data_IF_889894660988
#
_entry.id   IF_889894660988
#
_cell.length_a   1.000
_cell.length_b   1.000
_cell.length_c   1.000
_cell.angle_alpha   90.00
_cell.angle_beta   90.00
_cell.angle_gamma   90.00
#
_symmetry.space_group_name_H-M   'P 1'
#
loop_
_entity.id
_entity.type
_entity.pdbx_description
1 polymer ?
#
# COMPACT_ATOMS: atom_id res chain seq x y z
N UNK A 1 -7.01 -0.02 24.70
CA UNK A 1 -5.84 -0.12 23.64
C UNK A 1 -6.16 -0.84 22.23
N UNK A 2 -6.66 -0.19 20.87
CA UNK A 2 -6.80 -0.48 19.76
C UNK A 2 -5.86 -1.87 19.30
N UNK A 3 -4.62 -2.06 19.99
CA UNK A 3 -3.78 -3.42 19.69
C UNK A 3 -4.43 -4.37 20.72
N UNK A 4 -4.55 -4.03 21.76
CA UNK A 4 -5.28 -5.20 22.60
C UNK A 4 -6.23 -5.80 22.23
N UNK A 5 -7.29 -5.10 21.81
CA UNK A 5 -8.49 -5.77 21.13
C UNK A 5 -8.57 -6.49 19.92
N UNK A 6 -7.53 -5.61 18.95
CA UNK A 6 -7.45 -6.44 17.92
C UNK A 6 -6.51 -8.44 18.26
N UNK A 7 -5.46 -8.16 19.53
CA UNK A 7 -5.15 -9.51 19.71
C UNK A 7 -6.16 -10.19 20.46
N UNK A 8 -7.05 -9.27 20.98
CA UNK A 8 -8.38 -10.57 21.77
C UNK A 8 -9.00 -11.03 20.59
N UNK A 9 -9.22 -10.30 19.29
CA UNK A 9 -9.95 -11.15 18.09
C UNK A 9 -9.41 -12.22 17.65
N UNK A 10 -7.74 -12.01 17.43
CA UNK A 10 -7.00 -13.03 16.76
C UNK A 10 -7.09 -14.41 18.13
N UNK A 11 -7.07 -13.85 19.66
CA UNK A 11 -7.01 -15.33 20.60
C UNK A 11 -8.17 -15.84 20.70
N UNK A 12 -9.43 -14.59 20.15
CA UNK A 12 -10.69 -16.00 20.36
C UNK A 12 -10.75 -16.65 18.79
N UNK A 13 -10.33 -15.99 17.56
CA UNK A 13 -10.35 -16.65 16.63
C UNK A 13 -9.65 -17.91 16.52
N UNK A 14 -8.26 -18.14 17.45
CA UNK A 14 -7.59 -19.21 17.06
C UNK A 14 -7.93 -20.02 18.22
N UNK A 15 -9.42 -19.90 19.41
CA UNK A 15 -9.22 -20.58 20.33
C UNK A 15 -10.21 -21.67 19.80
N UNK A 16 -9.69 -23.09 20.32
CA UNK A 16 -10.41 -24.08 20.42
C UNK A 16 -11.14 -25.00 21.32
N UNK A 17 -11.70 -24.18 22.23
CA UNK A 17 -11.87 -24.45 23.38
C UNK A 17 -13.57 -23.68 23.62
N UNK A 18 -14.55 -23.82 24.49
CA UNK A 18 -15.70 -23.11 24.37
C UNK A 18 -16.58 -23.35 22.89
N UNK A 19 -17.85 -22.93 23.20
CA UNK A 19 -18.52 -22.62 21.90
C UNK A 19 -18.34 -21.56 20.56
N UNK A 20 -18.05 -22.68 19.36
CA UNK A 20 -17.11 -21.95 18.27
C UNK A 20 -17.68 -21.06 17.76
N UNK A 21 -19.00 -20.74 17.96
CA UNK A 21 -19.92 -19.43 17.06
C UNK A 21 -19.67 -18.53 18.48
N UNK A 22 -19.97 -18.96 19.25
CA UNK A 22 -19.55 -17.61 20.24
C UNK A 22 -18.12 -16.82 20.65
N UNK A 23 -16.82 -17.82 20.04
CA UNK A 23 -15.58 -17.13 20.03
C UNK A 23 -15.55 -16.80 18.93
N UNK A 24 -16.49 -16.94 17.65
CA UNK A 24 -16.06 -15.85 16.47
C UNK A 24 -16.87 -14.69 16.53
N UNK A 25 -17.84 -14.67 17.45
CA UNK A 25 -19.01 -13.38 17.34
C UNK A 25 -18.05 -12.26 18.52
N UNK A 26 -17.58 -13.14 19.72
CA UNK A 26 -16.54 -12.21 20.57
C UNK A 26 -15.57 -11.92 19.02
N UNK A 27 -14.84 -12.43 18.88
CA UNK A 27 -13.22 -11.98 17.37
C UNK A 27 -13.71 -10.97 16.57
N UNK A 28 -15.32 -11.72 16.19
CA UNK A 28 -15.32 -10.20 15.21
C UNK A 28 -15.78 -8.48 16.40
N UNK A 29 -16.51 -8.74 17.38
CA UNK A 29 -16.74 -8.30 18.28
C UNK A 29 -15.13 -7.31 18.46
N UNK A 30 -14.47 -7.85 19.08
CA UNK A 30 -12.63 -7.14 19.14
C UNK A 30 -12.42 -6.54 18.04
N UNK A 31 -12.57 -6.92 16.98
CA UNK A 31 -11.90 -6.77 15.76
C UNK A 31 -12.69 -4.99 15.45
N UNK A 32 -13.88 -5.14 15.70
CA UNK A 32 -14.69 -4.35 15.33
C UNK A 32 -14.03 -2.89 16.16
N UNK A 33 -13.87 -3.22 17.53
CA UNK A 33 -13.41 -2.54 18.42
C UNK A 33 -12.38 -1.47 17.70
N UNK A 34 -11.48 -2.46 17.61
CA UNK A 34 -9.76 -1.75 17.61
C UNK A 34 -10.64 -1.28 15.94
N UNK A 35 -10.87 -1.62 15.24
CA UNK A 35 -11.28 -0.38 13.96
C UNK A 35 -12.00 0.81 14.32
N UNK A 36 -13.02 0.89 15.27
CA UNK A 36 -13.51 2.51 15.90
C UNK A 36 -12.24 3.41 15.69
N UNK A 37 -10.84 2.93 16.34
CA UNK A 37 -10.23 3.87 16.82
C UNK A 37 -8.97 3.87 15.94
N UNK A 38 -8.65 2.48 14.75
CA UNK A 38 -8.18 1.98 13.96
C UNK A 38 -8.65 2.88 12.18
N UNK A 39 -8.77 4.56 11.57
CA UNK A 39 -8.91 4.65 10.91
C UNK A 39 -7.86 4.89 9.58
N UNK A 40 -8.12 5.35 8.35
CA UNK A 40 -7.07 5.35 7.51
C UNK A 40 -6.46 6.28 7.42
N UNK A 41 -7.00 7.81 7.90
CA UNK A 41 -6.29 8.61 8.13
C UNK A 41 -5.59 9.00 8.76
N UNK A 42 -5.03 8.23 10.31
CA UNK A 42 -4.47 7.91 11.58
C UNK A 42 -3.56 6.73 11.48
N UNK A 43 -3.81 5.87 10.90
CA UNK A 43 -3.06 4.32 11.35
C UNK A 43 -3.41 3.40 10.36
N UNK A 44 -3.45 3.79 8.93
CA UNK A 44 -4.02 2.22 8.09
C UNK A 44 -2.85 1.31 7.99
N UNK A 45 -1.77 1.27 8.62
CA UNK A 45 -0.92 0.12 8.63
C UNK A 45 -1.90 -0.98 9.58
N UNK A 46 -2.17 -0.07 10.55
CA UNK A 46 -2.83 -0.68 12.06
C UNK A 46 -3.95 -1.35 11.81
N UNK A 47 -4.57 -0.77 10.62
CA UNK A 47 -6.58 -0.87 10.65
C UNK A 47 -6.37 -2.14 9.37
N UNK A 48 -4.97 -1.87 7.83
CA UNK A 48 -4.80 -3.52 7.83
C UNK A 48 -4.90 -4.83 8.26
N UNK A 49 -3.73 -4.91 9.08
CA UNK A 49 -3.64 -5.53 9.86
C UNK A 49 -4.96 -6.13 10.26
N UNK A 50 -6.10 -5.11 11.22
CA UNK A 50 -7.17 -5.56 11.27
C UNK A 50 -7.99 -5.83 10.58
N UNK A 51 -8.15 -5.86 9.51
CA UNK A 51 -9.10 -5.94 8.34
C UNK A 51 -8.83 -7.30 7.64
N UNK A 52 -7.22 -6.97 7.23
CA UNK A 52 -6.84 -8.50 6.63
C UNK A 52 -7.39 -9.58 8.18
N UNK A 53 -7.78 -9.48 9.26
CA UNK A 53 -7.69 -10.25 10.00
C UNK A 53 -9.17 -10.87 10.35
N UNK A 54 -9.75 -10.04 10.20
CA UNK A 54 -11.67 -9.65 9.81
C UNK A 54 -12.20 -10.73 8.68
N UNK A 55 -11.51 -10.22 7.78
CA UNK A 55 -11.55 -10.54 6.82
C UNK A 55 -11.17 -12.24 6.68
N UNK A 56 -9.94 -12.61 7.17
CA UNK A 56 -9.83 -14.11 7.30
C UNK A 56 -10.61 -14.52 7.84
N UNK A 57 -11.03 -14.27 9.19
CA UNK A 57 -12.09 -14.92 9.96
C UNK A 57 -13.55 -15.24 9.76
N UNK A 58 -14.19 -14.09 8.44
CA UNK A 58 -14.76 -14.42 7.72
C UNK A 58 -15.21 -15.68 6.12
N UNK A 59 -14.05 -15.17 5.87
CA UNK A 59 -13.82 -16.40 4.74
C UNK A 59 -13.64 -17.50 5.68
N UNK A 60 -12.36 -18.10 6.65
CA UNK A 60 -12.53 -19.33 6.62
C UNK A 60 -13.80 -19.88 7.77
N UNK A 61 -15.12 -18.90 7.75
CA UNK A 61 -16.41 -19.28 8.22
C UNK A 61 -17.13 -19.27 7.23
N UNK A 62 -16.70 -19.63 6.07
CA UNK A 62 -17.69 -19.09 4.45
C UNK A 62 -18.50 -17.66 4.98
N UNK A 63 -18.30 -16.33 5.24
CA UNK A 63 -19.10 -15.90 5.54
C UNK A 63 -18.59 -14.36 4.29
N UNK A 64 -18.56 -15.07 2.84
CA UNK A 64 -17.91 -14.94 1.77
C UNK A 64 -18.23 -13.38 1.44
N UNK A 65 -19.38 -12.83 1.74
CA UNK A 65 -19.57 -11.26 1.39
C UNK A 65 -19.07 -10.33 2.14
N UNK A 66 -19.31 -10.55 3.75
CA UNK A 66 -18.65 -10.27 4.95
C UNK A 66 -17.00 -9.99 5.06
N UNK A 67 -16.41 -11.20 4.47
CA UNK A 67 -14.87 -11.22 3.62
C UNK A 67 -14.48 -10.24 2.82
N UNK A 68 -15.46 -10.12 1.64
CA UNK A 68 -15.51 -9.29 0.52
C UNK A 68 -15.17 -7.91 0.99
N UNK A 69 -16.04 -7.60 2.10
CA UNK A 69 -16.04 -6.31 2.16
C UNK A 69 -14.92 -5.64 3.77
N UNK A 70 -14.41 -6.58 3.73
CA UNK A 70 -13.21 -6.37 4.78
C UNK A 70 -12.41 -6.52 4.09
N UNK A 71 -11.67 -7.23 3.18
CA UNK A 71 -10.88 -7.14 2.08
C UNK A 71 -10.42 -5.93 1.25
N UNK A 72 -12.15 -5.71 0.77
CA UNK A 72 -11.63 -4.33 -0.05
C UNK A 72 -11.22 -3.04 1.26
N UNK A 73 -11.75 -2.87 2.24
CA UNK A 73 -10.93 -2.19 3.34
C UNK A 73 -9.79 -2.54 3.79
N UNK A 74 -9.44 -3.38 3.72
CA UNK A 74 -7.52 -4.09 3.79
C UNK A 74 -7.00 -3.30 2.28
N UNK A 75 -7.40 -3.72 1.69
CA UNK A 75 -6.79 -2.75 -0.07
C UNK A 75 -6.86 -1.82 0.22
N UNK A 76 -7.70 -0.98 0.87
CA UNK A 76 -8.18 0.93 0.70
C UNK A 76 -6.55 1.07 1.66
N UNK A 77 -6.76 0.42 2.64
CA UNK A 77 -5.57 0.68 3.77
C UNK A 77 -3.92 0.42 3.20
N UNK A 78 -4.19 -0.80 2.52
CA UNK A 78 -2.52 -1.10 1.49
C UNK A 78 -2.21 0.19 0.62
N UNK A 79 -3.23 0.68 0.01
CA UNK A 79 -3.29 1.64 -1.28
C UNK A 79 -3.08 2.95 -0.18
N UNK A 80 -3.06 3.24 1.04
CA UNK A 80 -3.73 4.58 1.84
C UNK A 80 -1.96 4.31 2.29
N UNK A 81 -1.55 3.09 2.81
CA UNK A 81 -0.14 2.94 3.67
C UNK A 81 0.64 3.27 2.51
N UNK A 82 0.64 2.59 1.28
CA UNK A 82 1.66 2.57 0.22
C UNK A 82 1.61 4.54 0.04
N UNK A 83 0.95 5.26 -0.69
CA UNK A 83 0.51 6.65 -0.77
C UNK A 83 1.75 7.38 0.02
N UNK A 84 2.13 6.86 1.71
CA UNK A 84 2.45 7.54 2.55
C UNK A 84 3.62 6.55 2.63
N UNK A 85 4.01 5.85 1.85
CA UNK A 85 5.58 5.20 2.22
C UNK A 85 6.12 6.15 1.22
N UNK A 86 7.30 6.69 1.45
CA UNK A 86 8.36 7.58 1.09
C UNK A 86 9.02 7.13 -0.17
N UNK A 87 9.56 6.23 0.12
CA UNK A 87 10.33 5.07 -0.72
C UNK A 87 9.76 4.03 -1.19
N UNK A 88 10.16 3.60 -2.58
CA UNK A 88 9.81 2.56 -3.72
C UNK A 88 10.20 1.27 -2.56
N UNK A 89 10.77 0.92 -2.35
CA UNK A 89 11.23 -0.27 -1.58
C UNK A 89 10.36 -0.67 -0.18
N UNK A 90 9.76 0.33 0.07
CA UNK A 90 8.71 0.33 1.35
C UNK A 90 7.32 0.13 0.25
N UNK A 91 6.94 0.69 -0.50
CA UNK A 91 5.80 0.85 -1.63
C UNK A 91 5.86 -0.67 -1.50
N UNK A 92 7.04 -1.50 -2.32
CA UNK A 92 6.93 -2.83 -3.01
C UNK A 92 7.18 -3.94 -1.63
N UNK A 93 7.88 -3.61 -0.38
CA UNK A 93 7.25 -4.01 1.19
C UNK A 93 6.35 -4.48 1.39
N UNK A 94 5.36 -3.32 1.53
CA UNK A 94 4.00 -3.06 1.44
C UNK A 94 3.03 -4.11 0.83
N UNK A 95 3.10 -4.13 -0.43
CA UNK A 95 2.52 -4.78 -1.40
C UNK A 95 2.81 -6.33 -1.27
N UNK A 96 4.07 -6.86 -1.23
CA UNK A 96 4.65 -8.48 -0.94
C UNK A 96 4.29 -8.86 0.25
N UNK A 97 4.16 -8.25 1.39
CA UNK A 97 3.41 -8.35 2.41
C UNK A 97 2.11 -8.51 2.50
N UNK A 98 1.41 -8.44 1.43
CA UNK A 98 -0.04 -8.26 1.45
C UNK A 98 -0.34 -8.79 -0.09
N UNK A 99 0.44 -9.91 -0.25
CA UNK A 99 0.12 -10.51 -1.78
C UNK A 99 -1.50 -11.63 -1.24
N UNK A 100 -0.98 -12.25 0.18
CA UNK A 100 -2.59 -13.45 0.09
C UNK A 100 -3.86 -12.34 0.78
N UNK A 101 -3.55 -11.25 0.97
CA UNK A 101 -4.72 -10.23 0.88
C UNK A 101 -5.61 -10.21 -0.37
N UNK A 102 -4.30 -9.89 -0.91
CA UNK A 102 -5.44 -9.54 -2.80
C UNK A 102 -5.79 -11.19 -3.26
N UNK A 103 -5.22 -12.29 -2.92
CA UNK A 103 -5.09 -13.62 -3.17
C UNK A 103 -6.34 -14.22 -2.74
N UNK A 104 -7.14 -13.84 -1.04
CA UNK A 104 -8.07 -14.22 -0.42
C UNK A 104 -9.11 -13.31 -1.00
N UNK A 105 -9.11 -12.19 -1.63
CA UNK A 105 -9.86 -10.75 -1.71
C UNK A 105 -10.39 -11.69 -3.22
N UNK A 106 -9.73 -11.92 -3.86
CA UNK A 106 -10.13 -12.90 -5.37
C UNK A 106 -11.21 -14.23 -5.55
N UNK A 107 -10.15 -15.06 -4.48
CA UNK A 107 -11.21 -15.84 -4.20
C UNK A 107 -12.49 -15.87 -3.26
N UNK A 108 -12.61 -14.80 -2.25
CA UNK A 108 -14.03 -14.60 -1.64
C UNK A 108 -15.13 -13.87 -3.23
N UNK A 109 -14.15 -12.96 -3.97
CA UNK A 109 -15.59 -12.42 -5.08
C UNK A 109 -15.72 -14.03 -5.79
N UNK A 110 -14.70 -14.69 -6.37
CA UNK A 110 -15.26 -16.02 -6.98
C UNK A 110 -16.34 -16.80 -6.08
N UNK A 111 -16.30 -16.87 -4.92
CA UNK A 111 -17.16 -17.25 -3.93
C UNK A 111 -18.70 -16.73 -4.19
N UNK A 112 -18.94 -15.24 -4.15
CA UNK A 112 -19.54 -14.43 -4.27
C UNK A 112 -20.03 -14.38 -5.81
N UNK A 113 -19.97 -15.52 -7.05
CA UNK A 113 -20.04 -14.99 -8.39
C UNK A 113 -19.48 -13.81 -8.50
N UNK A 114 -19.09 -12.70 -8.19
CA UNK A 114 -18.48 -11.33 -8.79
C UNK A 114 -17.09 -11.67 -9.73
N UNK A 115 -17.02 -12.14 -10.23
CA UNK A 115 -15.73 -12.50 -11.13
C UNK A 115 -15.97 -10.86 -12.03
N UNK A 116 -16.45 -10.19 -12.06
CA UNK A 116 -16.06 -8.40 -12.74
C UNK A 116 -14.85 -8.08 -11.28
N UNK A 117 -15.17 -8.23 -10.08
CA UNK A 117 -14.30 -7.97 -8.99
C UNK A 117 -13.35 -8.38 -9.04
N UNK A 118 -13.39 -9.70 -9.39
CA UNK A 118 -12.45 -10.87 -8.96
C UNK A 118 -11.24 -10.46 -9.98
N UNK A 119 -11.37 -9.94 -11.31
CA UNK A 119 -10.70 -9.49 -12.07
C UNK A 119 -9.99 -8.11 -12.09
N UNK A 120 -10.91 -7.15 -11.49
CA UNK A 120 -10.17 -6.00 -11.15
C UNK A 120 -9.38 -5.95 -9.78
N UNK A 121 -9.20 -6.95 -9.14
CA UNK A 121 -7.84 -6.70 -8.20
C UNK A 121 -7.23 -7.32 -8.53
N UNK A 122 -7.16 -8.70 -9.46
CA UNK A 122 -6.19 -9.79 -10.30
C UNK A 122 -5.28 -8.68 -11.11
N UNK A 123 -6.00 -7.99 -11.79
CA UNK A 123 -5.05 -6.99 -12.48
C UNK A 123 -4.45 -5.66 -11.86
N UNK A 124 -5.58 -4.70 -10.58
CA UNK A 124 -4.58 -4.29 -10.02
C UNK A 124 -3.20 -4.75 -9.15
N UNK A 125 -3.53 -6.06 -9.00
CA UNK A 125 -2.31 -6.53 -8.39
C UNK A 125 -1.20 -6.84 -9.18
N UNK A 126 -1.64 -6.88 -10.53
CA UNK A 126 -0.21 -7.72 -11.40
C UNK A 126 0.16 -6.97 -12.32
N UNK A 127 -0.72 -5.96 -12.62
CA UNK A 127 -0.46 -4.77 -13.09
C UNK A 127 0.55 -4.00 -12.58
N UNK A 128 0.53 -3.57 -11.41
CA UNK A 128 1.46 -2.49 -10.15
C UNK A 128 2.83 -3.70 -10.17
N UNK A 129 2.89 -5.10 -10.44
CA UNK A 129 3.96 -6.13 -10.03
C UNK A 129 5.06 -5.87 -11.40
N UNK A 130 4.04 -5.77 -12.54
CA UNK A 130 4.56 -5.42 -14.01
C UNK A 130 5.15 -4.06 -14.35
N UNK A 131 4.61 -3.03 -13.75
CA UNK A 131 5.01 -1.56 -13.83
C UNK A 131 6.06 -1.47 -12.56
N UNK A 132 6.42 -1.95 -12.05
CA UNK A 132 7.34 -1.91 -10.95
C UNK A 132 9.03 -2.82 -11.23
N UNK A 133 8.55 -3.74 -12.00
CA UNK A 133 9.54 -4.44 -13.01
C UNK A 133 10.04 -3.84 -14.07
N UNK A 134 9.48 -3.02 -14.49
CA UNK A 134 9.59 -2.07 -15.84
C UNK A 134 10.57 -1.23 -15.09
N UNK A 135 9.92 -0.44 -14.21
CA UNK A 135 10.41 0.96 -13.13
C UNK A 135 11.89 0.18 -13.04
N UNK A 136 12.28 -0.84 -12.52
CA UNK A 136 13.08 -1.27 -11.54
C UNK A 136 14.29 -1.64 -12.71
N UNK A 137 14.09 -2.03 -13.89
CA UNK A 137 14.93 -2.11 -14.89
C UNK A 137 15.41 -0.61 -15.70
N UNK A 138 15.31 0.60 -15.34
CA UNK A 138 15.60 2.18 -15.48
C UNK A 138 15.47 1.84 -16.95
N UNK A 139 14.12 1.53 -17.67
CA UNK A 139 13.31 1.76 -18.87
C UNK A 139 13.55 3.34 -19.22
N UNK A 140 14.26 3.47 -20.04
CA UNK A 140 14.33 5.08 -20.59
C UNK A 140 12.94 5.21 -21.33
N UNK A 141 12.88 5.96 -22.05
CA UNK A 141 11.71 6.58 -22.92
C UNK A 141 12.14 5.83 -24.27
N UNK A 142 11.45 4.91 -24.77
CA UNK A 142 11.38 4.71 -26.29
C UNK A 142 11.00 5.55 -27.19
N UNK A 143 12.16 5.97 -28.02
CA UNK A 143 11.73 7.31 -28.93
C UNK A 143 12.35 8.65 -28.85
N UNK A 144 12.70 9.50 -29.54
CA UNK A 144 13.16 10.67 -29.49
C UNK A 144 12.91 11.96 -28.55
N UNK A 145 13.30 11.38 -27.19
CA UNK A 145 13.16 11.79 -26.13
C UNK A 145 14.26 12.77 -26.58
N UNK A 146 14.58 14.18 -26.11
CA UNK A 146 16.18 14.84 -25.52
C UNK A 146 16.59 14.02 -24.88
N UNK A 147 18.29 14.08 -24.97
CA UNK A 147 18.78 13.34 -24.15
C UNK A 147 18.91 14.37 -22.93
N UNK A 148 18.73 15.72 -22.76
CA UNK A 148 18.71 16.49 -21.50
C UNK A 148 17.36 15.96 -20.57
N UNK A 149 16.25 15.61 -21.47
CA UNK A 149 15.13 15.53 -20.87
C UNK A 149 15.67 13.93 -19.87
N UNK A 150 15.92 12.96 -20.68
CA UNK A 150 16.08 11.52 -19.81
C UNK A 150 17.46 12.02 -18.86
N UNK A 151 18.17 12.58 -19.23
CA UNK A 151 19.34 12.55 -18.14
C UNK A 151 18.56 13.61 -16.60
N UNK A 152 17.67 14.56 -17.13
CA UNK A 152 17.13 15.19 -16.34
C UNK A 152 16.45 14.36 -15.01
N UNK A 153 15.36 12.97 -15.83
CA UNK A 153 15.00 11.95 -15.76
C UNK A 153 15.59 11.23 -14.59
N UNK A 154 16.40 10.72 -15.34
CA UNK A 154 17.88 10.38 -14.14
C UNK A 154 17.93 10.42 -13.27
N UNK A 155 18.76 11.69 -13.31
CA UNK A 155 18.89 13.09 -12.15
C UNK A 155 17.91 12.92 -10.77
N UNK A 156 17.12 13.14 -11.30
CA UNK A 156 15.46 13.72 -10.29
C UNK A 156 15.66 12.06 -9.48
N UNK A 157 15.25 10.80 -10.42
CA UNK A 157 15.12 9.83 -9.88
C UNK A 157 16.03 9.41 -8.68
N UNK A 158 17.02 9.67 -9.33
CA UNK A 158 18.52 9.37 -8.28
C UNK A 158 18.64 10.47 -6.79
N UNK A 159 18.18 11.50 -7.39
CA UNK A 159 18.48 12.80 -6.40
C UNK A 159 17.33 12.13 -4.79
N UNK A 160 16.15 12.03 -5.60
CA UNK A 160 14.75 11.75 -4.73
C UNK A 160 15.23 10.23 -3.69
N UNK A 161 15.60 9.20 -4.43
CA UNK A 161 16.32 7.68 -3.95
C UNK A 161 17.48 8.43 -2.99
N UNK A 162 18.41 9.26 -3.13
CA UNK A 162 19.37 9.60 -2.24
C UNK A 162 18.67 10.05 -0.92
N UNK A 163 17.68 11.00 -1.30
CA UNK A 163 16.99 11.82 -0.01
C UNK A 163 16.22 10.87 0.64
N UNK A 164 15.07 10.30 -0.05
CA UNK A 164 14.83 8.98 0.61
C UNK A 164 15.37 7.77 1.32
N UNK A 165 16.79 7.49 1.18
CA UNK A 165 17.25 6.99 1.74
C UNK A 165 18.42 7.32 3.80
N UNK A 166 18.63 9.26 3.09
CA UNK A 166 19.02 10.21 4.15
C UNK A 166 17.54 10.08 5.63
N UNK A 167 16.75 10.25 4.73
CA UNK A 167 15.04 10.49 5.37
C UNK A 167 14.80 9.24 6.25
N UNK A 168 15.26 7.92 5.81
CA UNK A 168 15.15 6.87 6.56
C UNK A 168 16.01 6.97 8.42
N UNK A 169 17.17 7.31 7.49
CA UNK A 169 18.72 7.35 8.68
C UNK A 169 18.10 8.02 9.72
N UNK A 170 16.97 9.43 9.67
CA UNK A 170 17.18 10.32 10.87
C UNK A 170 15.66 9.58 11.14
N UNK A 171 13.81 8.70 10.53
CA UNK A 171 13.97 7.56 11.24
C UNK A 171 14.22 7.05 12.06
N UNK A 172 14.60 6.30 11.69
CA UNK A 172 15.62 5.19 12.42
C UNK A 172 15.94 5.58 13.84
N UNK A 173 17.19 6.89 13.87
CA UNK A 173 17.12 7.00 14.63
C UNK A 173 16.33 7.92 15.41
N UNK A 174 15.10 8.17 14.79
CA UNK A 174 14.13 9.05 16.20
C UNK A 174 13.52 7.61 16.35
N UNK A 175 13.36 6.43 16.43
CA UNK A 175 12.97 5.27 17.14
C UNK A 175 13.55 4.89 18.21
N UNK A 176 14.87 5.62 18.15
CA UNK A 176 15.54 5.00 19.02
C UNK A 176 16.15 5.82 20.57
N UNK A 177 15.76 7.00 20.40
CA UNK A 177 16.51 8.04 21.63
C UNK A 177 15.07 8.98 22.32
N UNK A 178 15.89 9.33 23.26
CA UNK A 178 15.52 10.25 24.25
C UNK A 178 14.67 11.63 23.76
N UNK A 179 13.55 12.49 24.51
CA UNK A 179 12.92 13.42 24.73
C UNK A 179 13.59 14.69 23.65
N UNK A 180 14.74 15.10 24.54
CA UNK A 180 16.07 15.99 24.38
C UNK A 180 16.25 15.79 23.29
N UNK A 181 16.72 14.84 22.06
CA UNK A 181 17.42 14.97 21.21
C UNK A 181 16.20 15.07 19.77
N UNK A 182 14.84 14.37 20.17
CA UNK A 182 13.86 14.38 19.59
C UNK A 182 13.69 15.72 18.50
N UNK A 183 13.93 16.77 19.30
CA UNK A 183 13.27 18.12 18.22
C UNK A 183 14.13 18.66 16.76
N UNK A 184 15.87 18.37 17.33
CA UNK A 184 16.85 18.63 15.56
C UNK A 184 16.15 17.40 14.76
N UNK A 185 15.99 16.02 14.71
CA UNK A 185 15.66 14.68 13.92
C UNK A 185 14.18 15.47 13.65
N UNK A 186 13.54 15.84 14.66
CA UNK A 186 11.94 16.07 13.75
C UNK A 186 11.90 17.15 12.71
N UNK A 187 12.75 18.12 13.06
CA UNK A 187 13.26 19.30 11.83
C UNK A 187 13.62 18.74 10.66
N UNK A 188 14.79 17.97 11.28
CA UNK A 188 15.37 17.00 10.01
C UNK A 188 14.95 16.48 8.96
N UNK A 189 13.78 15.27 9.54
CA UNK A 189 13.17 14.84 8.99
C UNK A 189 11.81 15.89 7.97
N UNK A 190 11.16 17.31 8.76
CA UNK A 190 10.50 17.65 8.28
C UNK A 190 10.95 18.50 6.98
N UNK A 191 11.89 18.76 6.81
CA UNK A 191 12.77 19.63 6.11
C UNK A 191 13.17 18.40 4.72
N UNK A 192 13.77 17.41 5.03
CA UNK A 192 13.44 16.29 4.20
C UNK A 192 12.63 15.69 3.51
N UNK A 193 11.49 15.80 4.26
CA UNK A 193 9.89 15.50 3.29
C UNK A 193 9.64 16.69 2.52
N UNK A 194 10.13 17.89 2.96
CA UNK A 194 9.81 19.06 1.84
C UNK A 194 10.87 19.39 0.43
N UNK A 195 11.52 18.82 1.21
CA UNK A 195 13.06 18.59 -0.37
C UNK A 195 12.05 17.49 -1.37
N UNK A 196 11.82 16.29 -0.30
CA UNK A 196 11.43 15.27 -1.57
C UNK A 196 10.29 15.55 -1.87
N UNK A 197 9.30 16.51 -1.51
CA UNK A 197 7.95 16.66 -2.36
C UNK A 197 8.36 17.91 -3.31
N UNK A 198 9.32 18.71 -3.32
CA UNK A 198 9.97 19.78 -4.49
C UNK A 198 10.70 18.89 -5.72
N UNK A 199 11.34 17.74 -5.27
CA UNK A 199 11.88 16.62 -6.33
C UNK A 199 10.68 15.63 -7.15
N UNK A 200 9.91 15.54 -6.27
CA UNK A 200 8.79 15.06 -7.04
C UNK A 200 8.09 15.76 -8.03
N UNK A 201 7.65 17.05 -7.16
CA UNK A 201 7.09 18.12 -8.48
C UNK A 201 7.67 18.20 -10.02
N UNK A 202 9.31 18.44 -9.43
CA UNK A 202 9.89 18.68 -10.52
C UNK A 202 10.06 17.40 -11.44
N UNK A 203 10.11 16.13 -10.62
CA UNK A 203 10.03 15.39 -11.76
C UNK A 203 8.43 14.66 -12.68
N UNK A 204 7.55 14.81 -11.91
CA UNK A 204 6.54 15.44 -12.66
C UNK A 204 6.37 15.83 -13.78
N UNK A 205 6.95 17.11 -13.39
CA UNK A 205 6.86 18.29 -15.01
C UNK A 205 8.00 17.70 -16.44
N UNK A 206 9.04 17.38 -15.20
CA UNK A 206 9.55 15.99 -16.90
C UNK A 206 9.18 15.32 -17.11
N UNK A 207 8.25 14.21 -16.37
CA UNK A 207 7.32 13.19 -16.93
C UNK A 207 6.53 13.53 -17.98
N UNK A 208 5.84 14.58 -17.40
CA UNK A 208 4.93 15.27 -18.80
C UNK A 208 5.21 15.68 -19.56
N UNK A 209 6.51 16.22 -20.09
CA UNK A 209 7.39 16.56 -21.09
C UNK A 209 8.15 15.23 -21.99
N UNK A 210 8.48 14.06 -21.07
CA UNK A 210 7.87 12.80 -21.71
C UNK A 210 6.94 12.32 -22.46
N UNK A 211 5.98 12.50 -21.55
CA UNK A 211 4.21 12.04 -21.86
C UNK A 211 4.23 12.54 -23.44
N UNK A 212 4.40 13.53 -23.79
CA UNK A 212 4.35 14.12 -25.05
C UNK A 212 5.10 13.55 -26.14
N UNK A 213 6.10 13.05 -26.26
CA UNK A 213 6.74 11.80 -26.89
C UNK A 213 6.75 10.77 -26.54
N UNK A 214 6.69 10.05 -25.62
CA UNK A 214 6.42 8.71 -25.52
C UNK A 214 4.99 8.76 -24.01
N UNK A 215 3.77 8.89 -25.11
CA UNK A 215 2.60 8.80 -23.97
C UNK A 215 2.74 7.14 -23.68
N UNK A 216 3.02 6.53 -23.58
CA UNK A 216 2.79 5.16 -22.79
C UNK A 216 3.86 4.73 -21.95
N UNK A 217 5.00 5.70 -21.94
CA UNK A 217 6.09 6.05 -20.77
C UNK A 217 5.36 5.79 -19.32
N UNK A 218 4.50 6.72 -19.26
CA UNK A 218 3.54 6.50 -17.97
C UNK A 218 3.22 5.21 -17.78
N UNK A 219 2.97 4.22 -18.35
CA UNK A 219 2.09 3.01 -17.76
C UNK A 219 3.53 2.44 -17.57
N UNK A 220 5.00 2.49 -17.77
CA UNK A 220 5.97 1.78 -17.31
C UNK A 220 6.27 2.31 -16.34
N UNK A 221 5.78 3.69 -15.20
CA UNK A 221 6.42 3.69 -14.52
C UNK A 221 5.13 4.32 -13.46
N UNK A 222 4.06 4.01 -13.94
CA UNK A 222 2.87 4.40 -12.81
C UNK A 222 1.74 3.36 -13.23
N UNK A 223 0.83 2.92 -12.59
CA UNK A 223 -0.48 2.14 -12.64
C UNK A 223 -1.48 2.52 -12.85
N UNK A 224 -1.97 2.90 -14.33
CA UNK A 224 -3.49 3.33 -14.73
C UNK A 224 -4.38 2.48 -14.02
N UNK A 225 -5.36 2.68 -13.30
CA UNK A 225 -6.79 2.01 -13.10
C UNK A 225 -7.54 1.77 -14.81
N UNK A 226 -7.28 0.47 -15.03
CA UNK A 226 -8.76 0.53 -16.12
C UNK A 226 -9.55 -0.35 -15.50
N UNK A 227 -11.15 0.05 -16.44
CA UNK A 227 -12.31 -0.28 -16.20
C UNK A 227 -12.43 -1.76 -17.13
N UNK A 228 -13.75 -2.44 -16.76
CA UNK A 228 -13.83 -3.61 -16.88
C UNK A 228 -14.43 -2.98 -18.84
N UNK A 229 -15.24 -1.80 -18.98
CA UNK A 229 -15.37 -1.40 -20.23
C UNK A 229 -14.66 -1.15 -21.13
N UNK A 230 -13.32 -0.99 -20.90
CA UNK A 230 -11.95 -0.91 -21.38
C UNK A 230 -11.53 -2.28 -22.19
N UNK A 231 -11.66 -3.12 -21.59
CA UNK A 231 -11.44 -4.08 -21.97
C UNK A 231 -11.79 -4.99 -23.19
N UNK A 232 -13.30 -4.96 -23.51
CA UNK A 232 -14.35 -5.21 -24.45
C UNK A 232 -14.27 -4.51 -26.12
#
# INVERSE_FOLDING_TARGET
MAATQNNLGIAYSDRITGDKAENIESAIAAFQNALQVRTLEANPLDRLVTTCNLGNLYFDNEHWQLATESYEKAIKAVEVSRSWATTDDRRQEIIKENIGTYSKAILAYIYTDRLDKALEIAERSQARNLVELLTNRDLLPKVDVAPEITEQFQQLKQKIRVKEGELQKVRQQLSGQNLQQQSSLVESEKHLQGKLQELEQQLEKVFNQIQKFDPTFRLTQEVQPMTFAEIE
#
